data_IF_858776449008
#
_entry.id   IF_858776449008
#
_cell.length_a   1.000
_cell.length_b   1.000
_cell.length_c   1.000
_cell.angle_alpha   90.00
_cell.angle_beta   90.00
_cell.angle_gamma   90.00
#
_symmetry.space_group_name_H-M   'P 1'
#
loop_
_entity.id
_entity.type
_entity.pdbx_description
1 polymer ?
#
# COMPACT_ATOMS: atom_id res chain seq x y z
N UNK A 1 -41.14 -21.94 -28.36
CA UNK A 1 -42.67 -22.58 -28.15
C UNK A 1 -43.49 -22.56 -27.29
N UNK A 2 -44.61 -21.58 -27.01
CA UNK A 2 -45.19 -21.12 -26.10
C UNK A 2 -45.73 -21.97 -25.00
N UNK A 3 -45.29 -21.96 -23.80
CA UNK A 3 -45.65 -22.96 -22.53
C UNK A 3 -47.27 -22.36 -22.29
N UNK A 4 -48.43 -22.61 -23.23
CA UNK A 4 -49.77 -21.67 -22.39
C UNK A 4 -50.23 -23.04 -21.96
N UNK A 5 -49.98 -24.27 -21.68
CA UNK A 5 -51.00 -25.63 -21.05
C UNK A 5 -51.01 -25.42 -19.96
N UNK A 6 -50.96 -24.69 -19.09
CA UNK A 6 -50.92 -24.76 -17.74
C UNK A 6 -51.18 -23.43 -16.80
N UNK A 7 -51.83 -22.36 -17.54
CA UNK A 7 -52.17 -21.40 -17.00
C UNK A 7 -53.55 -21.59 -16.08
N UNK A 8 -53.64 -21.67 -14.63
CA UNK A 8 -54.71 -21.45 -13.65
C UNK A 8 -55.60 -20.52 -14.55
N UNK A 9 -57.53 -22.11 -14.79
CA UNK A 9 -58.43 -21.06 -15.66
C UNK A 9 -59.58 -20.48 -14.45
N UNK A 10 -59.62 -21.39 -13.07
CA UNK A 10 -60.34 -20.62 -12.09
C UNK A 10 -59.49 -19.39 -11.22
N UNK A 11 -60.56 -18.31 -11.02
CA UNK A 11 -60.26 -17.30 -10.53
C UNK A 11 -59.10 -17.68 -9.23
N UNK A 12 -60.07 -18.28 -8.28
CA UNK A 12 -58.81 -18.52 -6.89
C UNK A 12 -57.17 -18.86 -7.26
N UNK A 13 -57.00 -20.07 -8.05
CA UNK A 13 -55.79 -20.23 -8.53
C UNK A 13 -54.89 -19.48 -9.05
N UNK A 14 -55.37 -18.07 -9.90
CA UNK A 14 -55.01 -16.95 -10.31
C UNK A 14 -54.39 -16.07 -9.24
N UNK A 15 -55.30 -16.22 -8.24
CA UNK A 15 -54.50 -15.05 -7.03
C UNK A 15 -53.70 -15.67 -6.34
N UNK A 16 -53.48 -16.95 -6.08
CA UNK A 16 -52.97 -17.72 -5.21
C UNK A 16 -51.41 -17.65 -6.33
N UNK A 17 -51.49 -17.90 -7.57
CA UNK A 17 -50.44 -18.22 -8.21
C UNK A 17 -49.75 -16.36 -8.53
N UNK A 18 -50.63 -15.35 -8.40
CA UNK A 18 -50.00 -14.24 -8.56
C UNK A 18 -49.30 -13.83 -6.82
N UNK A 19 -49.70 -13.96 -5.72
CA UNK A 19 -49.88 -13.98 -4.61
C UNK A 19 -47.86 -14.45 -4.72
N UNK A 20 -47.77 -15.62 -4.77
CA UNK A 20 -46.47 -16.49 -5.13
C UNK A 20 -45.55 -15.64 -6.34
N UNK A 21 -46.01 -15.33 -6.99
CA UNK A 21 -44.89 -14.39 -8.09
C UNK A 21 -44.80 -13.08 -7.85
N UNK A 22 -44.93 -12.18 -6.81
CA UNK A 22 -45.20 -11.27 -6.03
C UNK A 22 -44.15 -11.73 -4.55
N UNK A 23 -44.55 -12.73 -3.93
CA UNK A 23 -43.73 -13.22 -2.92
C UNK A 23 -41.90 -13.28 -3.99
N UNK A 24 -42.05 -14.31 -4.63
CA UNK A 24 -40.41 -14.45 -5.85
C UNK A 24 -40.12 -13.57 -5.93
N UNK A 25 -40.74 -12.17 -6.51
CA UNK A 25 -40.38 -10.95 -7.15
C UNK A 25 -39.86 -9.90 -6.04
N UNK A 26 -40.52 -10.05 -4.38
CA UNK A 26 -40.08 -10.02 -3.43
C UNK A 26 -38.17 -10.19 -3.08
N UNK A 27 -38.38 -11.68 -3.18
CA UNK A 27 -37.17 -12.45 -2.39
C UNK A 27 -36.24 -12.24 -3.68
N UNK A 28 -36.15 -12.28 -5.15
CA UNK A 28 -35.02 -11.70 -6.04
C UNK A 28 -34.82 -10.31 -5.65
N UNK A 29 -35.84 -9.72 -5.67
CA UNK A 29 -35.56 -8.14 -5.54
C UNK A 29 -34.51 -7.49 -4.14
N UNK A 30 -34.57 -8.59 -2.77
CA UNK A 30 -33.85 -8.42 -1.80
C UNK A 30 -32.16 -9.19 -2.22
N UNK A 31 -32.44 -9.98 -2.83
CA UNK A 31 -31.02 -10.81 -3.03
C UNK A 31 -29.96 -9.73 -4.33
N UNK A 32 -30.99 -9.25 -5.12
CA UNK A 32 -30.84 -8.53 -6.12
C UNK A 32 -29.80 -7.03 -5.14
N UNK A 33 -30.38 -6.85 -4.47
CA UNK A 33 -29.91 -5.45 -3.94
C UNK A 33 -28.88 -5.82 -2.74
N UNK A 34 -28.72 -7.07 -2.03
CA UNK A 34 -27.57 -7.67 -1.35
C UNK A 34 -26.49 -7.58 -2.39
N UNK A 35 -26.49 -8.80 -3.36
CA UNK A 35 -25.37 -8.63 -4.63
C UNK A 35 -24.96 -7.35 -4.82
N UNK A 36 -25.70 -6.21 -5.51
CA UNK A 36 -24.92 -4.84 -5.53
C UNK A 36 -24.33 -4.51 -4.77
N UNK A 37 -24.98 -4.51 -3.32
CA UNK A 37 -23.92 -4.00 -1.96
C UNK A 37 -22.83 -4.60 -2.05
N UNK A 38 -22.56 -5.91 -2.38
CA UNK A 38 -21.32 -6.74 -2.35
C UNK A 38 -20.66 -6.18 -3.32
N UNK A 39 -20.82 -6.61 -4.72
CA UNK A 39 -20.73 -6.05 -5.48
C UNK A 39 -19.60 -4.66 -5.51
N UNK A 40 -20.35 -3.47 -5.25
CA UNK A 40 -19.84 -2.01 -4.73
C UNK A 40 -18.83 -2.04 -4.34
N UNK A 41 -19.44 -3.01 -2.48
CA UNK A 41 -17.95 -3.16 -2.04
C UNK A 41 -16.47 -3.47 -2.23
N UNK A 42 -17.22 -4.52 -2.88
CA UNK A 42 -15.74 -5.32 -3.58
C UNK A 42 -15.01 -4.54 -4.36
N UNK A 43 -15.95 -3.31 -5.22
CA UNK A 43 -15.17 -2.51 -6.52
C UNK A 43 -14.32 -1.62 -5.18
N UNK A 44 -14.72 -0.90 -4.63
CA UNK A 44 -14.21 -0.11 -3.20
C UNK A 44 -13.03 -0.54 -3.00
N UNK A 45 -12.70 -1.84 -2.35
CA UNK A 45 -11.51 -2.80 -1.80
C UNK A 45 -10.49 -2.61 -3.04
N UNK A 46 -11.12 -2.95 -4.09
CA UNK A 46 -10.09 -3.14 -5.34
C UNK A 46 -9.39 -1.89 -5.70
N UNK A 47 -10.30 -0.85 -5.91
CA UNK A 47 -9.66 0.24 -5.88
C UNK A 47 -8.85 0.84 -5.10
N UNK A 48 -9.34 1.04 -3.93
CA UNK A 48 -8.28 1.41 -2.63
C UNK A 48 -7.16 -0.04 -2.94
N UNK A 49 -7.03 -1.17 -3.07
CA UNK A 49 -6.28 -1.84 -2.90
C UNK A 49 -5.05 -1.30 -4.07
N UNK A 50 -5.48 -1.06 -5.16
CA UNK A 50 -5.04 -0.44 -6.59
C UNK A 50 -3.95 0.90 -6.15
N UNK A 51 -5.07 1.73 -5.31
CA UNK A 51 -4.36 2.75 -5.11
C UNK A 51 -3.05 2.71 -4.10
N UNK A 52 -3.45 1.98 -3.09
CA UNK A 52 -2.06 1.68 -2.44
C UNK A 52 -1.14 1.28 -2.60
N UNK A 53 -1.33 0.25 -3.81
CA UNK A 53 0.14 -0.58 -4.46
C UNK A 53 0.56 0.83 -5.82
N UNK A 54 -0.21 1.35 -6.45
CA UNK A 54 0.65 1.75 -7.75
C UNK A 54 0.24 3.23 -7.54
N UNK A 55 -0.13 4.63 -6.33
CA UNK A 55 -0.19 5.44 -6.47
C UNK A 55 1.11 5.98 -5.74
N UNK A 56 1.41 7.13 -6.12
CA UNK A 56 2.84 8.10 -5.12
C UNK A 56 2.57 8.33 -3.51
N UNK A 57 3.49 7.37 -3.21
CA UNK A 57 3.29 7.55 -1.61
C UNK A 57 3.42 9.23 -1.24
N UNK A 58 3.89 10.02 -2.11
CA UNK A 58 3.44 11.54 -1.35
C UNK A 58 1.83 12.08 -1.46
N UNK A 59 1.56 13.19 -0.62
CA UNK A 59 0.38 13.47 -0.13
C UNK A 59 -0.13 14.71 -1.27
N UNK A 60 1.05 14.13 -2.54
CA UNK A 60 0.27 15.12 -3.35
C UNK A 60 -0.72 14.93 -3.86
N UNK A 61 -1.93 15.51 -3.42
CA UNK A 61 -3.36 15.20 -4.28
C UNK A 61 -3.91 16.05 -5.20
N UNK A 62 -4.62 15.71 -6.36
CA UNK A 62 -4.75 16.52 -7.47
C UNK A 62 -5.55 17.46 -7.53
N UNK A 63 -6.52 17.65 -6.10
CA UNK A 63 -7.18 18.88 -5.90
C UNK A 63 -6.45 19.65 -5.36
N UNK A 64 -5.16 19.48 -4.70
CA UNK A 64 -4.43 20.59 -4.02
C UNK A 64 -3.19 21.05 -5.02
N UNK A 65 -3.09 20.31 -6.51
CA UNK A 65 -2.46 21.74 -7.34
C UNK A 65 -3.65 22.80 -7.82
N UNK A 66 -5.04 22.51 -7.51
CA UNK A 66 -5.72 23.37 -8.41
C UNK A 66 -6.25 24.68 -6.99
N UNK A 67 -5.56 24.36 -5.83
CA UNK A 67 -5.57 24.90 -4.92
C UNK A 67 -4.33 25.82 -4.37
N UNK A 68 -3.01 25.43 -5.08
CA UNK A 68 -1.75 26.34 -5.47
C UNK A 68 -2.24 28.19 -5.54
N UNK A 69 -3.01 29.15 -4.14
CA UNK A 69 -2.65 30.12 -3.98
C UNK A 69 -1.63 30.82 -4.50
N UNK A 70 -1.16 30.91 -6.15
CA UNK A 70 0.16 31.52 -6.71
C UNK A 70 -0.43 32.65 -7.05
N UNK A 71 -1.20 33.81 -6.27
CA UNK A 71 -1.48 35.28 -6.67
C UNK A 71 0.08 35.82 -6.77
N UNK A 72 1.30 35.02 -6.47
CA UNK A 72 2.63 35.96 -7.07
C UNK A 72 2.55 35.59 -8.81
N UNK A 73 2.19 34.68 -9.33
CA UNK A 73 1.99 34.61 -10.71
C UNK A 73 0.93 35.37 -11.58
N UNK A 74 0.30 35.99 -10.89
CA UNK A 74 -0.42 36.76 -11.52
C UNK A 74 0.20 38.30 -11.70
N UNK A 75 0.89 38.40 -10.87
CA UNK A 75 1.46 39.58 -10.89
C UNK A 75 2.42 39.89 -12.53
N UNK A 76 2.04 40.90 -13.06
CA UNK A 76 2.96 41.08 -14.22
C UNK A 76 4.17 41.54 -13.74
N UNK A 77 5.33 40.86 -14.68
CA UNK A 77 6.40 41.22 -14.11
C UNK A 77 6.93 42.48 -14.60
N UNK A 78 6.33 43.78 -13.59
CA UNK A 78 7.89 44.93 -13.46
C UNK A 78 8.59 44.40 -12.96
N UNK A 79 10.00 44.92 -13.49
CA UNK A 79 11.21 44.64 -13.12
C UNK A 79 11.24 46.01 -12.17
N UNK A 80 10.97 45.16 -11.01
CA UNK A 80 11.35 45.78 -9.40
C UNK A 80 12.91 45.73 -9.48
N UNK A 81 13.80 46.77 -9.36
CA UNK A 81 15.43 46.38 -8.96
C UNK A 81 15.49 45.57 -7.77
N UNK A 82 16.22 44.24 -8.40
CA UNK A 82 16.60 43.26 -7.60
C UNK A 82 17.02 43.76 -6.40
N UNK A 83 16.51 44.25 -5.08
CA UNK A 83 17.33 44.23 -4.14
C UNK A 83 17.61 42.80 -3.25
N UNK A 84 18.82 42.39 -3.56
CA UNK A 84 19.26 41.20 -3.28
C UNK A 84 19.21 40.79 -1.34
N UNK A 85 17.61 40.48 -1.36
CA UNK A 85 17.32 40.52 -0.15
C UNK A 85 17.22 38.85 0.65
N UNK A 86 19.29 37.93 -0.52
CA UNK A 86 19.08 37.02 -0.72
C UNK A 86 19.67 36.50 0.90
N UNK A 87 19.13 36.47 1.96
CA UNK A 87 19.42 35.90 3.53
C UNK A 87 19.89 34.23 3.15
N UNK A 88 21.15 34.42 3.38
CA UNK A 88 21.60 32.53 2.99
C UNK A 88 21.87 31.86 4.02
N UNK A 89 20.53 31.04 4.79
CA UNK A 89 20.82 30.62 6.03
C UNK A 89 21.29 29.49 5.81
N UNK A 90 22.73 29.12 6.87
CA UNK A 90 23.24 28.42 7.07
C UNK A 90 23.37 27.63 8.20
N UNK A 91 22.83 26.05 8.03
CA UNK A 91 22.27 25.38 9.46
C UNK A 91 23.36 24.32 9.17
N UNK A 92 24.20 23.70 10.27
CA UNK A 92 24.67 22.78 10.86
C UNK A 92 23.56 21.16 11.53
N UNK A 93 24.05 20.50 9.81
CA UNK A 93 22.91 19.22 10.42
C UNK A 93 24.05 18.31 11.42
N UNK A 94 23.88 17.37 11.78
CA UNK A 94 24.12 16.62 12.90
C UNK A 94 23.80 15.23 11.85
N UNK A 95 24.46 14.86 11.27
CA UNK A 95 24.65 13.24 10.87
C UNK A 95 24.11 12.44 11.86
N UNK A 96 23.31 11.53 11.52
CA UNK A 96 22.80 10.71 12.68
C UNK A 96 23.75 9.58 13.05
N UNK A 97 24.22 10.21 14.18
CA UNK A 97 25.64 8.85 14.54
C UNK A 97 25.23 7.66 15.10
N UNK A 98 24.83 6.41 14.93
CA UNK A 98 24.69 5.38 15.38
C UNK A 98 25.51 5.40 17.08
N UNK A 99 24.83 5.23 17.87
CA UNK A 99 25.11 4.54 19.04
C UNK A 99 26.14 3.18 19.37
N UNK A 100 27.37 2.78 19.53
CA UNK A 100 27.73 1.57 19.45
C UNK A 100 26.79 0.61 20.88
N UNK A 101 26.42 -0.64 20.66
CA UNK A 101 25.96 -1.12 21.71
C UNK A 101 26.95 -1.31 23.15
N UNK A 102 26.33 -1.09 23.95
CA UNK A 102 27.25 -1.11 25.04
C UNK A 102 28.04 -2.80 25.52
N UNK A 103 29.15 -2.46 25.91
CA UNK A 103 30.05 -3.53 26.44
C UNK A 103 29.71 -4.57 27.90
N UNK A 104 28.35 -3.87 28.55
CA UNK A 104 28.34 -4.55 29.38
C UNK A 104 26.87 -5.78 28.51
N UNK A 105 26.47 -5.56 27.52
CA UNK A 105 25.31 -6.30 26.92
C UNK A 105 26.04 -7.81 26.78
N UNK A 106 25.22 -8.93 26.93
CA UNK A 106 26.18 -9.76 27.06
C UNK A 106 26.24 -10.63 25.63
N UNK A 107 26.96 -10.67 25.16
CA UNK A 107 27.63 -11.39 23.69
C UNK A 107 28.10 -12.95 23.75
N UNK A 108 27.73 -13.64 22.93
CA UNK A 108 27.62 -15.04 22.63
C UNK A 108 29.03 -14.87 21.29
N UNK A 109 29.94 -15.28 21.19
CA UNK A 109 31.04 -15.53 20.01
C UNK A 109 30.74 -17.11 19.95
N UNK A 110 30.57 -17.22 18.71
CA UNK A 110 30.45 -18.66 17.78
C UNK A 110 31.49 -18.56 16.79
N UNK A 111 32.76 -18.93 17.19
CA UNK A 111 33.59 -19.31 16.26
C UNK A 111 33.57 -20.62 15.43
N UNK A 112 33.56 -20.10 14.13
CA UNK A 112 33.82 -21.81 12.83
C UNK A 112 35.43 -21.38 12.19
N UNK A 113 35.91 -22.69 12.95
CA UNK A 113 37.34 -23.01 11.80
C UNK A 113 37.24 -23.68 11.22
N UNK A 114 38.38 -23.64 10.24
CA UNK A 114 38.69 -24.56 9.50
C UNK A 114 39.00 -25.89 9.64
N UNK A 115 38.54 -27.29 9.13
CA UNK A 115 39.27 -28.56 9.14
C UNK A 115 40.67 -28.18 9.68
N UNK A 116 40.87 -29.77 10.12
CA UNK A 116 42.56 -29.69 10.46
C UNK A 116 43.03 -29.97 8.94
N UNK A 117 42.37 -30.43 8.14
CA UNK A 117 42.91 -31.16 6.55
C UNK A 117 43.75 -29.57 5.99
N UNK A 118 42.39 -28.53 6.38
CA UNK A 118 42.82 -27.60 5.05
C UNK A 118 43.80 -26.29 6.42
N UNK A 119 43.89 -26.53 7.47
CA UNK A 119 44.90 -26.09 7.74
C UNK A 119 46.45 -26.32 7.42
N UNK A 120 47.03 -26.70 6.36
CA UNK A 120 47.71 -27.56 5.92
C UNK A 120 47.85 -26.41 4.56
N UNK A 121 49.32 -25.83 4.08
CA UNK A 121 49.28 -25.07 3.15
C UNK A 121 49.82 -26.13 2.04
N UNK A 122 49.84 -26.21 0.63
CA UNK A 122 50.75 -26.69 -0.07
C UNK A 122 52.47 -27.26 -0.22
N UNK A 123 52.55 -25.86 0.35
CA UNK A 123 54.31 -25.63 0.97
C UNK A 123 54.53 -26.78 2.38
N UNK A 124 53.72 -27.73 3.15
CA UNK A 124 53.72 -28.13 3.93
C UNK A 124 53.70 -27.20 5.55
N UNK A 125 53.67 -26.11 5.30
CA UNK A 125 53.47 -25.44 6.14
C UNK A 125 52.09 -25.15 7.21
N UNK A 126 51.90 -24.85 8.18
CA UNK A 126 50.95 -24.52 9.16
C UNK A 126 49.91 -23.19 9.07
N UNK A 127 48.91 -22.59 8.23
CA UNK A 127 48.60 -21.70 8.41
C UNK A 127 48.54 -20.91 9.81
N UNK A 128 48.37 -19.65 9.80
CA UNK A 128 49.05 -19.00 11.01
C UNK A 128 47.48 -18.02 11.12
N UNK A 129 46.70 -18.31 11.86
CA UNK A 129 45.55 -17.49 12.37
C UNK A 129 45.99 -15.99 12.42
N UNK A 130 45.62 -14.74 11.99
CA UNK A 130 46.63 -13.62 11.22
C UNK A 130 45.03 -12.97 12.14
N UNK A 131 45.31 -11.26 12.62
CA UNK A 131 44.00 -10.62 13.43
C UNK A 131 44.01 -11.12 14.52
N UNK A 132 44.54 -11.67 15.58
CA UNK A 132 44.26 -11.64 16.74
C UNK A 132 45.73 -11.08 17.75
N UNK A 133 45.57 -9.63 17.64
CA UNK A 133 46.17 -9.01 18.84
C UNK A 133 45.80 -8.74 20.09
N UNK A 134 46.00 -9.35 21.08
CA UNK A 134 45.83 -9.84 23.09
C UNK A 134 45.71 -7.76 22.96
#
# INVERSE_FOLDING_TARGET
>A
MKKTDSLPQSIPELHALILALQEEKLSLKKENATLKQNYERVLEQFRLAQQQRFSRSSESNVLQMELQFDEADAIPAVELPTEENTLTITYTRNKPKRRPLPDDLPREVIEHDIPEHDKHCACGCLKQRIGEEV
#
